data_IF_929691595880
#
_entry.id   IF_929691595880
#
_cell.length_a   1.000
_cell.length_b   1.000
_cell.length_c   1.000
_cell.angle_alpha   90.00
_cell.angle_beta   90.00
_cell.angle_gamma   90.00
#
_symmetry.space_group_name_H-M   'P 1'
#
loop_
_entity.id
_entity.type
_entity.pdbx_description
1 polymer ?
#
# COMPACT_ATOMS: atom_id res chain seq x y z
N UNK A 1 26.11 -10.71 11.38
CA UNK A 1 25.78 -10.90 10.05
C UNK A 1 25.14 -12.09 9.71
N UNK A 2 24.98 -13.33 10.47
CA UNK A 2 24.27 -14.15 10.24
C UNK A 2 23.56 -15.06 10.77
N UNK A 3 22.51 -14.73 11.71
CA UNK A 3 21.72 -15.33 12.01
C UNK A 3 20.33 -14.83 11.91
N UNK A 4 19.92 -13.84 11.27
CA UNK A 4 18.85 -13.18 10.58
C UNK A 4 18.46 -14.02 9.46
N UNK A 5 19.37 -15.01 8.75
CA UNK A 5 18.94 -16.01 8.09
C UNK A 5 18.64 -17.50 8.17
N UNK A 6 17.93 -17.26 9.72
CA UNK A 6 17.88 -18.53 10.43
C UNK A 6 16.61 -19.21 9.87
N UNK A 7 15.19 -18.38 9.58
CA UNK A 7 13.78 -18.70 9.21
C UNK A 7 14.13 -19.02 7.51
N UNK A 8 13.52 -20.49 7.48
CA UNK A 8 13.23 -20.38 5.72
C UNK A 8 12.06 -20.00 4.98
N UNK A 9 11.37 -19.16 6.20
CA UNK A 9 10.40 -18.47 5.77
C UNK A 9 9.92 -17.04 5.38
N UNK A 10 11.31 -16.19 6.37
CA UNK A 10 11.59 -15.14 6.78
C UNK A 10 12.02 -14.17 5.08
N UNK A 11 12.85 -15.04 4.86
CA UNK A 11 13.63 -14.44 3.26
C UNK A 11 12.74 -13.95 2.39
N UNK A 12 12.01 -15.01 2.02
CA UNK A 12 11.14 -15.04 0.82
C UNK A 12 9.67 -13.96 1.23
N UNK A 13 9.37 -14.01 2.69
CA UNK A 13 8.51 -13.41 3.07
C UNK A 13 9.01 -11.47 2.83
N UNK A 14 10.41 -11.25 3.10
CA UNK A 14 11.23 -10.06 2.97
C UNK A 14 11.13 -9.38 1.17
N UNK A 15 11.02 -10.29 0.98
CA UNK A 15 11.81 -10.48 -0.54
C UNK A 15 9.92 -9.90 -1.38
N UNK A 16 9.14 -10.62 -0.45
CA UNK A 16 7.11 -10.16 -1.18
C UNK A 16 7.22 -8.82 -0.61
N UNK A 17 7.03 -8.89 0.65
CA UNK A 17 7.09 -7.50 0.98
C UNK A 17 7.58 -6.05 0.43
N UNK A 18 9.20 -6.19 0.42
CA UNK A 18 9.71 -5.58 -0.82
C UNK A 18 9.55 -4.95 -2.08
N UNK A 19 9.12 -6.30 -2.72
CA UNK A 19 8.53 -5.76 -4.29
C UNK A 19 7.45 -4.95 -3.87
N UNK A 20 6.29 -5.90 -2.89
CA UNK A 20 5.11 -5.21 -3.12
C UNK A 20 5.27 -3.14 -2.52
N UNK A 21 6.40 -3.19 -1.55
CA UNK A 21 6.82 -1.27 -1.04
C UNK A 21 7.24 -0.85 -2.19
N UNK A 22 7.96 -1.50 -3.16
CA UNK A 22 8.65 -0.58 -4.84
C UNK A 22 7.29 -0.39 -5.48
N UNK A 23 6.36 -1.08 -5.13
CA UNK A 23 4.76 -0.07 -5.75
C UNK A 23 4.43 0.29 -5.06
N UNK A 24 4.14 0.10 -3.42
CA UNK A 24 3.34 0.96 -2.56
C UNK A 24 4.41 2.58 -2.33
N UNK A 25 3.83 3.52 -3.78
CA UNK A 25 4.12 5.06 -3.62
C UNK A 25 3.34 5.79 -2.47
N UNK A 26 4.03 6.50 -2.39
CA UNK A 26 3.59 8.02 -1.38
C UNK A 26 1.81 7.77 -1.91
N UNK A 27 1.28 7.81 -0.52
CA UNK A 27 -0.22 8.44 -0.55
C UNK A 27 -0.88 9.97 -1.13
N UNK A 28 0.61 10.74 -0.74
CA UNK A 28 0.42 11.47 -1.57
C UNK A 28 -0.19 12.25 -3.08
N UNK A 29 0.74 10.86 -3.46
CA UNK A 29 0.09 10.58 -5.49
C UNK A 29 -1.00 10.58 -5.71
N UNK A 30 -1.73 10.15 -4.68
CA UNK A 30 -3.56 9.19 -4.46
C UNK A 30 -4.40 11.20 -4.28
N UNK A 31 -3.92 11.94 -3.51
CA UNK A 31 -3.99 13.24 -3.71
C UNK A 31 -3.91 13.95 -4.67
N UNK A 32 -2.58 13.72 -5.40
CA UNK A 32 -1.69 14.40 -6.69
C UNK A 32 -2.99 13.53 -7.67
N UNK A 33 -3.49 12.56 -7.72
CA UNK A 33 -4.26 11.52 -8.42
C UNK A 33 -5.98 12.14 -8.92
N UNK A 34 -5.93 12.51 -7.73
CA UNK A 34 -7.74 12.76 -6.93
C UNK A 34 -7.51 14.47 -7.80
N UNK A 35 -6.94 15.27 -7.00
CA UNK A 35 -6.74 16.89 -7.47
C UNK A 35 -6.42 16.80 -9.40
N UNK A 36 -5.80 16.22 -10.28
CA UNK A 36 -5.66 15.82 -11.43
C UNK A 36 -6.73 15.56 -11.99
N UNK A 37 -7.35 14.60 -11.90
CA UNK A 37 -8.59 14.21 -12.37
C UNK A 37 -9.50 15.24 -12.39
N UNK A 38 -10.06 15.66 -11.14
CA UNK A 38 -11.06 16.94 -10.46
C UNK A 38 -10.52 17.90 -10.90
N UNK A 39 -9.72 18.21 -11.64
CA UNK A 39 -8.91 19.84 -11.88
C UNK A 39 -9.87 20.49 -13.02
N UNK A 40 -10.00 19.69 -14.28
CA UNK A 40 -11.10 19.89 -15.25
C UNK A 40 -12.52 19.95 -15.35
N UNK A 41 -13.24 19.61 -14.52
CA UNK A 41 -14.57 19.85 -13.68
C UNK A 41 -15.21 20.51 -12.34
N UNK A 42 -14.15 20.76 -11.42
CA UNK A 42 -14.12 21.95 -10.34
C UNK A 42 -13.33 23.08 -10.12
N UNK A 43 -11.97 23.07 -11.40
CA UNK A 43 -11.17 23.87 -10.79
C UNK A 43 -10.43 23.49 -9.84
N UNK A 44 -8.83 23.96 -10.35
CA UNK A 44 -7.84 23.60 -9.52
C UNK A 44 -7.62 23.67 -7.96
N UNK A 45 -8.19 24.91 -6.96
CA UNK A 45 -8.29 25.35 -5.89
C UNK A 45 -9.55 24.38 -5.05
N UNK A 46 -10.52 24.05 -5.82
CA UNK A 46 -12.05 23.18 -5.28
C UNK A 46 -11.23 22.06 -5.36
N UNK A 47 -10.76 21.19 -6.80
CA UNK A 47 -10.24 20.18 -6.79
C UNK A 47 -9.38 19.67 -5.67
N UNK A 48 -8.19 20.39 -4.95
CA UNK A 48 -7.39 20.49 -3.88
C UNK A 48 -7.93 20.16 -2.90
N UNK A 49 -9.40 20.85 -2.67
CA UNK A 49 -9.84 20.78 -1.44
C UNK A 49 -10.42 19.65 -1.25
N UNK A 50 -11.59 19.22 -2.16
CA UNK A 50 -12.00 17.72 -2.18
C UNK A 50 -11.29 16.27 -2.23
N UNK A 51 -10.14 16.51 -2.79
CA UNK A 51 -8.51 15.74 -2.93
C UNK A 51 -7.93 15.94 -0.93
N UNK A 52 -8.11 16.79 -0.40
CA UNK A 52 -7.60 16.78 1.15
C UNK A 52 -8.48 16.12 1.67
N UNK A 53 -9.95 16.73 1.17
CA UNK A 53 -11.14 15.81 2.32
C UNK A 53 -11.15 14.19 1.95
N UNK A 54 -10.92 14.09 0.80
CA UNK A 54 -10.89 12.47 0.34
C UNK A 54 -9.53 11.65 1.47
N UNK A 55 -8.74 12.36 1.65
CA UNK A 55 -7.05 12.33 1.94
C UNK A 55 -7.84 12.19 3.46
N UNK A 56 -8.70 13.29 4.18
CA UNK A 56 -8.95 13.00 5.54
C UNK A 56 -9.64 11.98 5.61
N UNK A 57 -10.85 11.38 4.61
CA UNK A 57 -11.47 9.89 4.61
C UNK A 57 -10.46 8.88 4.82
N UNK A 58 -10.02 9.15 4.05
CA UNK A 58 -8.91 7.90 4.12
C UNK A 58 -8.38 7.16 5.29
N UNK A 59 -7.53 8.74 6.46
CA UNK A 59 -7.44 8.46 7.44
C UNK A 59 -8.74 8.02 8.53
N UNK A 60 -9.63 8.55 8.57
CA UNK A 60 -10.64 8.36 9.29
C UNK A 60 -11.07 6.67 9.09
N UNK A 61 -11.20 5.89 7.58
CA UNK A 61 -11.58 4.88 7.68
C UNK A 61 -10.16 4.15 8.18
N UNK A 62 -8.78 4.57 7.94
CA UNK A 62 -7.88 3.67 8.59
C UNK A 62 -8.18 3.48 10.05
N UNK A 63 -7.95 4.71 10.64
CA UNK A 63 -8.22 4.27 12.41
C UNK A 63 -9.02 3.77 12.80
N UNK A 64 -10.38 4.04 12.16
CA UNK A 64 -11.82 3.11 12.67
C UNK A 64 -11.54 1.65 12.16
N UNK A 65 -10.91 1.23 11.54
CA UNK A 65 -10.72 -0.21 11.22
C UNK A 65 -8.76 -0.75 11.56
N UNK A 66 -8.82 0.02 11.74
CA UNK A 66 -7.15 -0.53 12.39
C UNK A 66 -7.61 -1.46 13.98
N UNK A 67 -8.69 -1.32 14.68
CA UNK A 67 -8.61 -2.13 15.87
C UNK A 67 -9.13 -3.54 15.62
N UNK A 68 -10.34 -2.97 14.52
CA UNK A 68 -11.29 -4.28 14.54
C UNK A 68 -10.24 -5.63 13.30
N UNK A 69 -9.33 -5.12 12.15
CA UNK A 69 -8.56 -5.25 11.90
C UNK A 69 -7.45 -6.57 12.39
N UNK A 70 -7.20 -5.96 13.51
CA UNK A 70 -6.04 -6.79 14.29
C UNK A 70 -6.83 -7.63 15.39
N UNK A 71 -7.98 -7.65 15.64
CA UNK A 71 -9.04 -8.53 16.45
C UNK A 71 -9.72 -9.30 15.03
N UNK A 72 -10.05 -9.08 13.98
CA UNK A 72 -9.74 -10.04 12.85
C UNK A 72 -8.55 -11.18 12.67
N UNK A 73 -7.56 -10.75 12.33
CA UNK A 73 -6.13 -11.22 12.61
C UNK A 73 -5.62 -11.99 13.13
N UNK A 74 -6.17 -11.66 14.95
CA UNK A 74 -6.25 -12.73 16.14
C UNK A 74 -6.99 -13.90 15.83
N UNK A 75 -7.92 -13.80 15.34
CA UNK A 75 -8.49 -14.68 15.07
C UNK A 75 -9.34 -15.62 13.86
N UNK A 76 -8.31 -14.84 12.67
CA UNK A 76 -8.47 -16.03 11.20
C UNK A 76 -7.33 -16.29 10.92
N UNK A 77 -6.06 -15.86 11.61
CA UNK A 77 -4.33 -15.61 11.69
C UNK A 77 -4.02 -14.52 10.54
N UNK A 78 -2.30 -13.94 11.10
CA UNK A 78 -2.04 -12.36 10.93
C UNK A 78 -1.59 -12.53 8.96
N UNK A 79 -0.97 -13.43 8.76
CA UNK A 79 -0.89 -13.94 6.97
C UNK A 79 -1.83 -13.84 6.23
N UNK A 80 -3.29 -14.78 6.41
CA UNK A 80 -3.79 -14.56 6.05
C UNK A 80 -4.86 -13.33 5.29
N UNK A 81 -4.72 -12.38 6.73
CA UNK A 81 -5.59 -10.88 6.74
C UNK A 81 -4.47 -10.08 6.24
N UNK A 82 -3.02 -10.20 6.54
CA UNK A 82 -2.06 -8.92 5.62
C UNK A 82 -2.04 -9.52 3.80
N UNK A 83 -2.33 -10.66 3.70
CA UNK A 83 -2.57 -10.94 1.99
C UNK A 83 -3.49 -9.61 1.30
N UNK A 84 -4.90 -10.48 2.42
CA UNK A 84 -5.99 -9.72 1.61
C UNK A 84 -5.86 -7.95 2.06
N UNK A 85 -4.94 -7.58 2.55
CA UNK A 85 -4.63 -6.25 2.86
C UNK A 85 -3.72 -5.43 1.64
N UNK A 86 -2.67 -6.65 1.21
CA UNK A 86 -2.48 -6.54 -0.01
C UNK A 86 -2.86 -6.20 -1.71
N UNK A 87 -4.11 -7.36 -1.26
CA UNK A 87 -4.97 -7.41 -2.37
C UNK A 87 -5.94 -5.90 -2.83
N UNK A 88 -5.85 -5.42 -1.41
CA UNK A 88 -7.11 -4.54 -1.74
C UNK A 88 -5.74 -3.46 -1.76
N UNK A 89 -4.51 -3.22 -1.21
CA UNK A 89 -3.05 -2.07 -1.97
C UNK A 89 -3.18 -2.61 -3.59
N UNK A 90 -3.35 -3.29 -4.17
CA UNK A 90 -3.13 -3.92 -5.46
C UNK A 90 -4.45 -2.97 -6.13
N UNK A 91 -5.80 -3.35 -5.56
CA UNK A 91 -6.72 -2.76 -6.04
C UNK A 91 -6.78 -1.23 -5.90
N UNK A 92 -6.48 -0.51 -5.02
CA UNK A 92 -6.31 0.83 -4.85
C UNK A 92 -5.79 1.46 -6.16
N UNK A 93 -4.58 0.81 -6.77
CA UNK A 93 -3.40 1.25 -7.62
C UNK A 93 -3.92 0.91 -9.36
N UNK A 94 -4.80 -0.31 -9.09
CA UNK A 94 -5.46 -0.20 -10.21
C UNK A 94 -7.10 0.52 -10.80
N UNK A 95 -7.75 0.64 -9.99
CA UNK A 95 -8.70 1.42 -9.21
C UNK A 95 -8.74 2.72 -10.26
N UNK A 96 -7.87 3.35 -9.56
CA UNK A 96 -6.53 4.82 -9.84
C UNK A 96 -6.19 4.49 -11.45
N UNK A 97 -5.63 3.54 -11.74
CA UNK A 97 -4.97 3.83 -13.31
C UNK A 97 -6.09 3.23 -13.92
N UNK A 98 -7.19 2.77 -13.51
CA UNK A 98 -8.86 2.93 -14.58
C UNK A 98 -9.53 4.14 -15.09
N UNK A 99 -9.56 4.77 -13.54
CA UNK A 99 -9.92 5.94 -13.19
C UNK A 99 -9.27 7.17 -14.52
N UNK A 100 -8.15 7.10 -14.25
CA UNK A 100 -7.57 7.92 -15.46
C UNK A 100 -7.81 7.26 -16.87
N UNK A 101 -7.32 6.17 -17.24
CA UNK A 101 -7.37 5.64 -18.47
C UNK A 101 -9.09 5.96 -19.03
N UNK A 102 -10.13 5.89 -18.42
CA UNK A 102 -11.58 6.01 -18.94
C UNK A 102 -11.77 7.59 -18.29
N UNK A 103 -10.94 8.33 -17.85
CA UNK A 103 -11.35 9.82 -17.57
C UNK A 103 -12.50 10.13 -16.50
N UNK A 104 -12.30 9.10 -16.03
CA UNK A 104 -13.98 9.19 -14.73
C UNK A 104 -13.30 10.10 -13.51
N UNK A 105 -14.00 11.87 -13.68
CA UNK A 105 -13.76 12.51 -12.86
C UNK A 105 -14.92 11.96 -11.43
N UNK A 106 -14.79 11.43 -11.12
CA UNK A 106 -16.74 10.95 -9.92
C UNK A 106 -15.86 11.33 -8.85
N UNK A 107 -16.12 12.19 -7.83
CA UNK A 107 -15.94 12.00 -6.60
C UNK A 107 -16.42 10.75 -5.73
N UNK A 108 -17.56 10.57 -6.17
CA UNK A 108 -18.08 8.71 -5.56
C UNK A 108 -16.90 7.25 -5.57
N UNK A 109 -16.59 7.66 -6.73
CA UNK A 109 -15.14 7.01 -7.38
C UNK A 109 -14.17 7.00 -6.73
N UNK A 110 -13.60 7.84 -6.61
CA UNK A 110 -12.61 8.31 -5.91
C UNK A 110 -12.34 8.22 -3.70
N UNK A 111 -13.83 8.93 -3.50
CA UNK A 111 -13.79 8.13 -2.08
C UNK A 111 -14.07 6.92 -1.90
N UNK A 112 -14.75 5.97 -2.20
CA UNK A 112 -14.33 4.72 -2.54
C UNK A 112 -13.13 3.92 -3.13
N UNK A 113 -12.02 4.80 -3.57
CA UNK A 113 -10.55 4.50 -4.00
C UNK A 113 -9.73 4.56 -2.69
N UNK A 114 -10.08 5.43 -1.83
CA UNK A 114 -9.88 6.43 -0.93
C UNK A 114 -10.08 5.49 0.23
N UNK A 115 -11.31 4.84 0.56
CA UNK A 115 -11.92 4.20 1.44
C UNK A 115 -10.75 2.63 1.41
N UNK A 116 -10.54 1.86 0.03
CA UNK A 116 -10.09 0.68 -0.20
C UNK A 116 -8.45 1.37 0.20
N UNK A 117 -7.87 2.13 0.16
CA UNK A 117 -6.45 2.61 0.51
C UNK A 117 -6.65 2.57 1.97
N UNK A 118 -7.79 3.45 2.78
CA UNK A 118 -7.60 3.40 3.88
C UNK A 118 -7.47 2.00 4.64
N UNK A 119 -8.50 1.02 4.37
CA UNK A 119 -8.70 -0.78 4.57
C UNK A 119 -7.14 -1.08 4.41
N UNK A 120 -6.39 -0.62 3.52
CA UNK A 120 -5.08 -1.46 2.94
C UNK A 120 -4.59 -1.04 4.11
N UNK A 121 -4.12 0.62 4.27
CA UNK A 121 -2.94 1.12 5.06
C UNK A 121 -3.40 0.54 6.59
N UNK A 122 -4.56 0.09 7.24
CA UNK A 122 -4.95 -0.37 8.44
C UNK A 122 -4.40 -1.75 8.27
N UNK A 123 -4.51 -2.40 7.36
CA UNK A 123 -4.15 -3.97 7.73
C UNK A 123 -2.30 -3.71 7.67
N UNK A 124 -2.31 -3.18 6.64
CA UNK A 124 -0.58 -2.86 6.77
C UNK A 124 0.21 -2.76 7.77
N UNK A 125 -0.36 -1.49 8.53
CA UNK A 125 0.19 -1.29 9.74
C UNK A 125 0.38 -1.91 10.79
N UNK A 126 -0.88 -2.99 11.03
CA UNK A 126 -1.49 -3.78 12.07
C UNK A 126 -0.89 -4.64 11.77
N UNK A 127 -0.67 -5.41 10.31
CA UNK A 127 -0.28 -7.12 10.80
C UNK A 127 0.99 -6.54 9.93
N UNK A 128 2.11 -5.77 9.42
CA UNK A 128 3.39 -5.95 8.49
C UNK A 128 4.03 -6.30 9.92
N UNK A 129 3.77 -5.45 11.07
CA UNK A 129 4.78 -5.51 12.50
C UNK A 129 4.80 -6.76 12.55
N UNK A 130 3.21 -7.33 13.41
CA UNK A 130 2.95 -8.81 13.77
C UNK A 130 3.51 -9.56 13.54
N UNK A 131 3.41 -9.68 12.04
CA UNK A 131 3.66 -10.96 10.88
C UNK A 131 5.36 -10.91 11.72
N UNK A 132 5.84 -9.90 11.75
CA UNK A 132 7.47 -9.76 11.23
C UNK A 132 7.77 -10.52 12.56
N UNK A 133 7.09 -9.74 13.86
CA UNK A 133 7.36 -10.10 15.05
C UNK A 133 7.40 -11.86 15.41
N UNK A 134 6.09 -12.58 14.65
CA UNK A 134 6.19 -13.96 14.73
C UNK A 134 7.37 -14.84 14.14
N UNK A 135 8.15 -14.03 13.28
CA UNK A 135 9.31 -14.76 12.20
C UNK A 135 10.37 -14.70 13.16
N UNK A 136 10.69 -13.87 13.80
CA UNK A 136 11.76 -13.51 14.91
C UNK A 136 11.95 -13.50 15.95
N UNK A 137 13.45 -13.61 16.52
CA UNK A 137 13.20 -14.31 17.52
C UNK A 137 13.47 -12.49 18.63
N UNK A 138 13.22 -12.60 20.01
CA UNK A 138 12.83 -11.58 20.88
C UNK A 138 14.13 -10.42 21.16
N UNK A 139 15.34 -11.53 20.51
CA UNK A 139 16.41 -10.38 21.20
C UNK A 139 17.01 -9.79 19.49
N UNK A 140 16.27 -10.01 18.48
CA UNK A 140 16.46 -9.37 17.11
C UNK A 140 15.15 -8.47 16.62
N UNK A 141 13.82 -8.45 17.46
CA UNK A 141 12.79 -7.86 17.27
C UNK A 141 13.16 -6.35 16.93
N UNK A 142 13.78 -5.62 18.18
CA UNK A 142 14.02 -4.31 17.57
C UNK A 142 14.59 -3.81 16.27
N UNK A 143 15.89 -4.86 16.13
CA UNK A 143 16.56 -4.31 14.67
C UNK A 143 15.92 -4.75 13.72
N UNK A 144 15.00 -5.79 13.51
CA UNK A 144 13.93 -6.80 12.78
C UNK A 144 13.03 -5.38 12.22
N UNK A 145 12.29 -4.47 13.33
CA UNK A 145 11.53 -3.70 13.16
C UNK A 145 12.26 -2.43 12.32
N UNK A 146 13.70 -1.82 13.01
CA UNK A 146 14.46 -1.21 12.35
C UNK A 146 14.82 -1.74 10.67
N UNK A 147 15.37 -2.74 10.62
CA UNK A 147 15.38 -3.15 9.18
C UNK A 147 14.05 -2.88 8.06
N UNK A 148 12.96 -3.42 8.79
CA UNK A 148 11.72 -3.37 7.97
C UNK A 148 10.92 -1.91 8.00
N UNK A 149 11.34 -1.29 8.81
CA UNK A 149 11.25 0.24 8.38
C UNK A 149 12.29 0.98 7.82
N UNK A 150 13.40 0.87 7.54
CA UNK A 150 14.39 1.41 6.53
C UNK A 150 13.82 0.93 5.12
N UNK A 151 13.70 -0.29 4.78
CA UNK A 151 13.06 -1.27 3.56
C UNK A 151 12.01 -0.64 3.11
N UNK A 152 10.78 -0.59 3.62
CA UNK A 152 9.62 0.09 3.55
C UNK A 152 9.55 1.84 3.48
N UNK A 153 11.07 2.10 4.11
CA UNK A 153 10.43 4.04 3.82
C UNK A 153 11.70 4.22 2.06
N UNK A 154 12.61 3.63 2.26
CA UNK A 154 13.53 3.22 1.48
C UNK A 154 12.91 2.74 -0.06
N UNK A 155 12.05 1.89 0.21
CA UNK A 155 11.00 1.52 -1.19
C UNK A 155 9.81 2.48 -1.83
N UNK A 156 9.23 2.92 -0.42
CA UNK A 156 8.81 4.04 -0.43
C UNK A 156 9.15 5.53 -1.90
N UNK A 157 10.19 5.89 -1.20
CA UNK A 157 10.80 6.51 -1.44
C UNK A 157 11.03 6.68 -3.18
N UNK A 158 11.87 5.33 -3.76
CA UNK A 158 11.85 4.72 -4.71
C UNK A 158 10.91 4.56 -5.80
N UNK A 159 10.14 4.46 -5.30
CA UNK A 159 8.84 3.77 -5.54
C UNK A 159 8.03 5.31 -5.86
N UNK A 160 7.92 6.26 -5.26
CA UNK A 160 6.55 8.00 -4.98
C UNK A 160 7.78 8.30 -6.14
N UNK A 161 9.16 8.31 -6.17
CA UNK A 161 10.12 9.26 -7.11
C UNK A 161 9.88 7.91 -8.56
N UNK A 162 9.80 7.19 -8.43
CA UNK A 162 9.75 6.49 -9.96
C UNK A 162 8.34 6.67 -10.44
N UNK A 163 7.02 6.39 -10.06
CA UNK A 163 5.96 6.86 -10.47
C UNK A 163 5.54 7.98 -10.46
N UNK A 164 5.57 9.20 -9.86
CA UNK A 164 5.92 10.22 -9.84
C UNK A 164 6.81 11.08 -11.44
N UNK A 165 7.50 10.22 -11.42
CA UNK A 165 8.76 10.83 -12.58
C UNK A 165 7.74 9.95 -13.79
N UNK A 166 7.71 9.19 -14.11
CA UNK A 166 7.38 8.37 -14.82
C UNK A 166 5.34 9.24 -15.32
N UNK A 167 4.68 9.41 -14.23
CA UNK A 167 3.57 9.90 -13.89
C UNK A 167 3.97 11.47 -15.36
N UNK A 168 5.18 12.33 -14.66
CA UNK A 168 5.22 13.76 -15.63
C UNK A 168 5.70 13.75 -16.96
N UNK A 169 6.55 12.45 -16.83
CA UNK A 169 7.29 12.41 -18.42
C UNK A 169 6.45 11.39 -19.01
N UNK A 170 5.41 10.62 -18.78
CA UNK A 170 5.28 9.79 -19.78
C UNK A 170 3.44 9.97 -19.39
N UNK A 171 2.82 9.32 -18.59
CA UNK A 171 1.61 9.69 -18.03
C UNK A 171 0.93 9.01 -16.68
N UNK A 172 -0.20 9.66 -16.10
CA UNK A 172 -0.54 8.72 -14.60
C UNK A 172 -0.52 7.82 -14.87
N UNK A 173 -1.34 7.01 -16.30
CA UNK A 173 -1.87 5.46 -16.93
C UNK A 173 -1.00 4.87 -16.72
N UNK A 174 0.32 5.08 -16.95
CA UNK A 174 1.99 4.11 -16.80
C UNK A 174 2.34 4.15 -15.32
N UNK A 175 2.24 5.59 -15.01
CA UNK A 175 2.83 5.60 -13.53
C UNK A 175 2.43 4.46 -12.64
N UNK A 176 0.75 4.48 -12.45
CA UNK A 176 0.10 3.75 -11.41
C UNK A 176 0.02 2.19 -12.01
N UNK A 177 0.16 2.54 -13.82
CA UNK A 177 -0.03 0.93 -14.20
C UNK A 177 1.43 0.15 -13.65
N UNK A 178 2.66 0.48 -13.54
CA UNK A 178 3.96 0.42 -12.85
C UNK A 178 3.95 -0.23 -11.58
N UNK A 179 2.95 0.33 -10.67
CA UNK A 179 2.59 0.40 -9.53
C UNK A 179 1.83 -0.61 -8.96
N UNK A 180 0.66 -0.92 -10.02
CA UNK A 180 -0.63 -1.79 -10.35
C UNK A 180 0.85 -3.30 -10.54
N UNK A 181 1.53 -3.80 -11.35
CA UNK A 181 1.85 -4.67 -11.69
C UNK A 181 3.16 -5.08 -10.60
N UNK A 182 3.49 -3.79 -9.97
CA UNK A 182 4.76 -4.57 -8.44
C UNK A 182 4.00 -4.64 -7.48
N UNK A 183 2.33 -4.02 -7.20
CA UNK A 183 2.18 -4.59 -6.13
C UNK A 183 1.47 -6.14 -6.47
N UNK A 184 0.60 -6.44 -7.52
CA UNK A 184 0.31 -7.70 -8.04
C UNK A 184 1.15 -8.72 -7.53
N UNK A 185 2.57 -8.30 -8.44
CA UNK A 185 3.86 -9.08 -8.50
C UNK A 185 4.06 -9.44 -7.31
N UNK A 186 3.72 -8.71 -6.06
CA UNK A 186 4.28 -8.66 -4.22
C UNK A 186 3.23 -9.46 -3.80
N UNK A 187 2.13 -9.33 -4.08
CA UNK A 187 0.70 -9.74 -3.62
C UNK A 187 0.92 -11.51 -4.00
N UNK A 188 1.13 -11.68 -5.16
CA UNK A 188 1.66 -13.24 -5.86
C UNK A 188 2.46 -13.91 -4.96
N UNK A 189 3.68 -13.07 -4.81
CA UNK A 189 5.04 -13.41 -4.42
C UNK A 189 4.75 -13.94 -2.90
N UNK A 190 3.93 -13.02 -2.08
CA UNK A 190 3.63 -13.45 -0.87
C UNK A 190 2.49 -14.66 -0.59
N UNK A 191 1.47 -14.52 -1.44
CA UNK A 191 0.54 -15.89 -1.49
C UNK A 191 1.37 -17.20 -1.95
N UNK A 192 2.73 -17.44 -2.72
CA UNK A 192 3.75 -18.21 -2.43
C UNK A 192 4.31 -18.72 -1.36
N UNK A 193 4.27 -17.70 -0.59
CA UNK A 193 4.81 -17.72 0.66
C UNK A 193 3.72 -18.45 1.76
N UNK A 194 3.87 -20.24 1.62
CA UNK A 194 3.04 -21.12 2.14
C UNK A 194 3.64 -21.02 3.87
N UNK A 195 2.80 -20.93 5.07
CA UNK A 195 3.77 -21.56 6.43
C UNK A 195 3.59 -22.64 5.88
N UNK A 196 4.58 -23.55 5.86
CA UNK A 196 4.78 -24.53 6.24
C UNK A 196 5.25 -25.17 7.86
#
# INVERSE_FOLDING_TARGET
>A
MTEISAVPAYNPYLGAVGIFGIGDFSHSLLILAATTLLTPSLGVIQAAQVAGLLYVWRNLVQVAVSYPVGVLADRVGHLPVLIAGYVLGTLTVVLTALAFWLGIASVPLLAGVFFIAGLYVAVQEALESTVTAEMVQPDTLAMSYGALGTVNGAAKFISSASVGVVWTAVSPVVGFGLAAVLMAAGTLTLLRVKGN
#
